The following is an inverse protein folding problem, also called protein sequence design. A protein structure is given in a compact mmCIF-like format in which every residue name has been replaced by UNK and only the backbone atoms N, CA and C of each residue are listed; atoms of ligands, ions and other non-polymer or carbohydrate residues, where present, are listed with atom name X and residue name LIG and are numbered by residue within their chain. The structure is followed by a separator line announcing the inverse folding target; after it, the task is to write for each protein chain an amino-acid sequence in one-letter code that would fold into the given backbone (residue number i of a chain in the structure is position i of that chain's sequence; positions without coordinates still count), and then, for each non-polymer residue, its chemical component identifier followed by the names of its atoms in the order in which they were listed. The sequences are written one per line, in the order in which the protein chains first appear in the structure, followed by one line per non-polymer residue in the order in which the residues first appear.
data_IF_872180806165
#
_entry.id   IF_872180806165
#
_cell.length_a   1.000
_cell.length_b   1.000
_cell.length_c   1.000
_cell.angle_alpha   90.00
_cell.angle_beta   90.00
_cell.angle_gamma   90.00
#
_symmetry.space_group_name_H-M   'P 1'
#
loop_
_entity.id
_entity.type
_entity.pdbx_description
1 polymer ?
#
# COMPACT_ATOMS: atom_id res chain seq x y z
N UNK A 1 -1.10 -15.49 -3.87
CA UNK A 1 -2.30 -14.42 -4.11
C UNK A 1 -1.44 -13.19 -4.47
N UNK A 2 -1.79 -12.54 -5.23
CA UNK A 2 -1.09 -10.64 -6.22
C UNK A 2 -1.89 -9.63 -5.17
N UNK A 3 -0.83 -9.17 -4.43
CA UNK A 3 -1.20 -7.35 -4.01
C UNK A 3 -0.53 -6.60 -4.62
N UNK A 4 -1.71 -5.90 -5.24
CA UNK A 4 -1.66 -4.40 -6.21
C UNK A 4 -2.15 -3.08 -5.33
N UNK A 5 -1.68 -2.35 -5.16
CA UNK A 5 -1.51 -1.27 -4.50
C UNK A 5 -1.89 0.42 -5.68
N UNK A 6 -3.05 1.20 -5.69
CA UNK A 6 -3.45 1.93 -6.41
C UNK A 6 -3.51 3.59 -5.54
N UNK A 7 -3.06 4.44 -6.37
CA UNK A 7 -3.32 5.86 -5.89
C UNK A 7 -4.69 6.60 -6.74
N UNK A 8 -4.84 7.79 -5.31
CA UNK A 8 -5.97 8.58 -6.55
C UNK A 8 -5.48 9.53 -7.42
N UNK A 9 -3.96 9.85 -7.16
CA UNK A 9 -3.32 10.68 -7.66
C UNK A 9 -1.44 10.04 -7.87
N UNK A 10 -0.86 10.35 -9.02
CA UNK A 10 0.22 10.35 -9.30
C UNK A 10 1.33 11.11 -8.59
N UNK A 11 2.37 9.84 -7.83
CA UNK A 11 3.36 10.24 -7.58
C UNK A 11 3.28 10.16 -5.45
N UNK A 12 4.34 10.35 -4.85
CA UNK A 12 4.10 9.94 -3.40
C UNK A 12 3.42 10.97 -2.80
N UNK A 13 2.22 11.57 -3.04
CA UNK A 13 1.86 12.71 -2.19
C UNK A 13 0.18 12.37 -2.66
N UNK A 14 -0.05 11.05 -2.38
CA UNK A 14 -1.70 10.77 -3.00
C UNK A 14 -2.35 10.81 -1.31
N UNK A 15 -3.27 11.37 -1.26
CA UNK A 15 -4.05 11.50 0.47
C UNK A 15 -5.02 9.78 0.00
N UNK A 16 -5.20 9.57 -0.60
CA UNK A 16 -6.23 8.62 -0.56
C UNK A 16 -5.37 7.30 -1.45
N UNK A 17 -5.62 5.83 -0.92
CA UNK A 17 -4.89 4.56 -1.88
C UNK A 17 -5.38 3.39 -1.78
N UNK A 18 -5.63 2.56 -2.36
CA UNK A 18 -6.26 1.01 -1.69
C UNK A 18 -4.98 0.11 -1.96
N UNK A 19 -5.51 -0.69 -1.76
CA UNK A 19 -4.66 -1.81 -1.27
C UNK A 19 -6.07 -3.18 -1.45
N UNK A 20 -5.80 -3.74 -2.70
CA UNK A 20 -6.14 -4.95 -3.12
C UNK A 20 -5.55 -6.34 -2.95
N UNK A 21 -6.22 -7.72 -2.32
CA UNK A 21 -5.87 -8.78 -2.79
C UNK A 21 -6.73 -9.44 -3.64
N UNK A 22 -6.40 -10.11 -4.77
CA UNK A 22 -6.24 -10.53 -6.25
C UNK A 22 -5.81 -12.26 -6.27
N UNK A 23 -6.98 -12.77 -6.49
CA UNK A 23 -6.78 -14.38 -6.88
C UNK A 23 -6.00 -14.74 -8.45
N UNK A 24 -4.85 -15.12 -8.47
CA UNK A 24 -4.53 -15.16 -10.10
C UNK A 24 -4.86 -16.32 -10.77
N UNK A 25 -5.77 -16.85 -10.29
CA UNK A 25 -6.24 -18.18 -10.71
C UNK A 25 -7.13 -17.35 -11.43
N UNK A 26 -8.15 -17.21 -10.79
CA UNK A 26 -10.09 -16.18 -11.04
C UNK A 26 -9.20 -14.89 -11.54
N UNK A 27 -8.73 -14.04 -11.34
CA UNK A 27 -8.22 -12.46 -11.62
C UNK A 27 -9.13 -12.10 -10.68
N UNK A 28 -9.94 -12.52 -10.05
CA UNK A 28 -11.02 -11.68 -9.23
C UNK A 28 -10.37 -11.07 -7.74
N UNK A 29 -10.88 -10.45 -7.18
CA UNK A 29 -10.38 -9.13 -5.81
C UNK A 29 -11.49 -10.19 -4.73
N UNK A 30 -10.55 -10.75 -4.00
CA UNK A 30 -10.42 -11.58 -2.87
C UNK A 30 -11.03 -10.40 -1.72
N UNK A 31 -9.99 -9.63 -1.68
CA UNK A 31 -10.19 -7.98 -0.62
C UNK A 31 -9.68 -7.06 -0.79
N UNK A 32 -10.13 -5.95 -0.26
CA UNK A 32 -9.82 -4.60 -0.25
C UNK A 32 -9.42 -3.58 0.70
N UNK A 33 -8.93 -2.72 0.62
CA UNK A 33 -8.59 -1.56 1.88
C UNK A 33 -8.42 -0.40 1.43
N UNK A 34 -9.26 0.60 1.71
CA UNK A 34 -8.89 1.99 1.47
C UNK A 34 -8.37 2.22 2.85
N UNK A 35 -7.05 3.18 2.06
CA UNK A 35 -5.99 4.36 3.35
C UNK A 35 -6.54 5.55 2.61
N UNK A 36 -6.96 6.43 3.70
CA UNK A 36 -7.33 8.12 3.75
C UNK A 36 -6.56 8.50 4.61
N UNK A 37 -5.41 9.48 4.13
CA UNK A 37 -5.09 10.65 4.81
C UNK A 37 -5.96 12.07 4.91
N UNK A 38 -7.76 11.91 4.05
CA UNK A 38 -8.37 12.98 3.59
C UNK A 38 -9.75 13.04 4.08
N UNK A 39 -10.21 13.32 5.11
CA UNK A 39 -11.58 13.62 5.03
C UNK A 39 -12.02 14.81 4.68
N UNK A 40 -13.22 15.22 3.86
CA UNK A 40 -13.76 16.45 3.19
C UNK A 40 -13.88 17.29 4.34
N UNK A 41 -14.69 16.57 5.32
CA UNK A 41 -15.56 17.25 6.62
C UNK A 41 -14.33 17.82 7.65
N UNK A 42 -13.50 17.06 7.39
CA UNK A 42 -12.24 17.90 8.36
C UNK A 42 -11.54 18.49 7.54
N UNK A 43 -11.75 18.71 6.09
CA UNK A 43 -10.70 19.81 5.51
C UNK A 43 -11.99 21.15 5.29
N UNK A 44 -13.18 20.91 5.50
CA UNK A 44 -13.77 22.20 5.92
C UNK A 44 -15.14 22.43 6.90
N UNK A 45 -15.52 22.00 7.34
CA UNK A 45 -15.80 22.04 8.79
C UNK A 45 -15.18 22.01 10.03
N UNK A 46 -13.94 21.22 9.75
CA UNK A 46 -13.07 20.92 10.92
C UNK A 46 -12.35 22.25 10.83
N UNK A 47 -12.09 22.64 9.61
CA UNK A 47 -10.82 23.95 9.23
C UNK A 47 -12.03 24.95 9.85
N UNK A 48 -12.83 25.56 9.22
CA UNK A 48 -13.94 26.64 9.34
C UNK A 48 -13.58 26.54 11.23
N UNK A 49 -14.24 25.74 11.89
CA UNK A 49 -14.47 25.49 13.47
C UNK A 49 -13.12 25.34 14.12
N UNK A 50 -12.30 25.43 13.77
CA UNK A 50 -10.67 25.66 14.07
C UNK A 50 -9.72 26.84 13.93
N UNK A 51 -10.87 27.67 13.16
CA UNK A 51 -10.10 29.05 12.85
C UNK A 51 -11.03 29.79 13.36
N UNK A 52 -12.46 29.61 13.71
CA UNK A 52 -13.76 30.64 14.34
C UNK A 52 -14.01 30.27 15.64
N UNK A 53 -13.42 28.88 16.07
CA UNK A 53 -13.85 28.52 16.98
C UNK A 53 -13.29 27.38 17.70
N UNK A 54 -11.84 27.90 18.02
CA UNK A 54 -10.68 27.06 18.30
C UNK A 54 -11.13 25.87 20.02
N UNK A 55 -11.58 26.82 20.68
CA UNK A 55 -12.18 25.94 22.03
C UNK A 55 -13.34 24.98 21.77
N UNK A 56 -13.90 24.72 20.28
CA UNK A 56 -15.11 23.52 20.38
C UNK A 56 -14.32 22.44 19.78
N UNK A 57 -13.00 22.89 18.90
CA UNK A 57 -12.40 22.07 17.74
C UNK A 57 -12.49 20.24 18.30
N UNK A 58 -11.61 20.77 19.24
CA UNK A 58 -11.33 19.11 19.65
C UNK A 58 -12.66 18.30 20.25
N UNK A 59 -13.50 18.58 20.52
CA UNK A 59 -14.85 18.47 20.72
C UNK A 59 -15.59 18.28 19.93
N UNK A 60 -15.69 18.86 18.77
CA UNK A 60 -16.10 18.66 17.33
C UNK A 60 -15.21 17.57 16.81
N UNK A 61 -13.96 17.55 16.93
CA UNK A 61 -13.30 16.33 16.25
C UNK A 61 -13.62 15.07 16.83
N UNK A 62 -13.95 14.66 17.93
CA UNK A 62 -14.07 13.69 18.64
C UNK A 62 -15.46 13.15 18.23
N UNK A 63 -16.70 13.96 18.07
CA UNK A 63 -17.57 13.28 17.71
C UNK A 63 -17.79 13.15 16.44
N UNK A 64 -16.84 13.64 15.71
CA UNK A 64 -17.17 13.21 14.19
C UNK A 64 -15.94 12.27 13.71
N UNK A 65 -15.23 11.80 14.79
CA UNK A 65 -14.32 10.66 14.66
C UNK A 65 -15.41 9.52 15.72
N UNK A 66 -16.12 9.38 16.21
CA UNK A 66 -16.94 8.86 17.09
C UNK A 66 -18.13 8.84 16.14
N UNK A 67 -18.79 9.46 15.11
CA UNK A 67 -19.61 8.96 14.38
C UNK A 67 -19.26 8.20 13.52
N UNK A 68 -18.34 7.71 12.91
CA UNK A 68 -17.64 7.16 12.30
C UNK A 68 -17.56 7.93 10.37
N UNK A 69 -17.73 9.32 10.94
CA UNK A 69 -18.37 9.92 9.53
C UNK A 69 -16.98 10.69 8.73
N UNK A 70 -15.63 10.26 9.74
CA UNK A 70 -14.12 10.48 9.47
C UNK A 70 -13.51 9.46 8.76
N UNK A 71 -13.46 10.40 7.50
CA UNK A 71 -12.71 9.02 6.54
C UNK A 71 -11.34 9.30 6.46
N UNK A 72 -10.63 9.70 8.02
CA UNK A 72 -9.28 9.59 7.66
C UNK A 72 -8.91 8.05 8.52
N UNK A 73 -8.44 7.29 8.30
CA UNK A 73 -7.87 6.01 8.65
C UNK A 73 -6.54 5.41 8.58
N UNK A 74 -5.81 6.59 8.33
CA UNK A 74 -4.02 6.26 8.16
C UNK A 74 -3.42 7.50 8.19
N UNK A 75 -2.18 7.34 9.88
CA UNK A 75 -1.31 8.28 9.27
C UNK A 75 0.24 8.25 9.00
N UNK A 76 0.81 8.91 8.60
CA UNK A 76 1.79 8.62 7.65
C UNK A 76 1.99 9.03 5.82
N UNK A 77 2.73 8.71 5.27
CA UNK A 77 3.28 8.98 4.43
C UNK A 77 2.36 8.01 3.01
N UNK A 78 2.03 8.42 2.11
CA UNK A 78 1.18 7.70 0.98
C UNK A 78 1.92 6.64 0.68
N UNK A 79 3.23 6.42 0.66
CA UNK A 79 3.75 5.24 0.23
C UNK A 79 4.22 3.61 1.70
N UNK A 80 3.74 4.48 2.84
CA UNK A 80 3.24 3.27 3.71
C UNK A 80 2.03 2.99 3.88
N UNK A 81 0.89 3.67 2.95
CA UNK A 81 -0.56 3.17 2.84
C UNK A 81 -0.33 1.59 2.19
N UNK A 82 0.40 1.31 1.54
CA UNK A 82 0.88 0.22 0.57
C UNK A 82 1.10 -0.59 1.95
N UNK A 83 1.68 -0.48 2.85
CA UNK A 83 2.34 -0.99 3.65
C UNK A 83 1.07 -1.19 5.19
N UNK A 84 0.72 -0.47 5.21
CA UNK A 84 -1.12 -0.44 6.08
C UNK A 84 -1.80 -1.16 5.73
N UNK A 85 -1.94 -1.30 4.43
CA UNK A 85 -3.12 -2.03 3.74
C UNK A 85 -3.26 -3.39 3.51
N UNK A 86 -1.59 -3.80 3.47
CA UNK A 86 -1.10 -5.22 3.34
C UNK A 86 -1.14 -5.89 4.87
N UNK A 87 -1.22 -5.30 5.91
CA UNK A 87 -1.46 -5.69 7.32
C UNK A 87 -2.60 -5.76 7.97
N UNK A 88 -3.71 -5.09 7.11
CA UNK A 88 -4.82 -5.16 7.37
C UNK A 88 -5.86 -6.10 6.88
N UNK A 89 -5.17 -5.91 5.68
CA UNK A 89 -5.71 -7.46 4.38
C UNK A 89 -5.47 -9.20 5.01
N UNK A 90 -4.25 -8.81 5.49
CA UNK A 90 -3.17 -9.99 5.70
C UNK A 90 -4.07 -11.02 7.58
N UNK A 91 -4.07 -9.24 8.17
CA UNK A 91 -4.60 -9.81 9.59
C UNK A 91 -5.57 -10.17 9.67
N UNK A 92 -6.80 -9.67 8.76
CA UNK A 92 -8.39 -10.17 8.87
C UNK A 92 -8.39 -11.27 7.98
N UNK A 93 -7.61 -12.08 7.25
CA UNK A 93 -8.34 -13.01 6.33
C UNK A 93 -8.73 -14.18 7.15
N UNK A 94 -7.98 -15.01 7.93
CA UNK A 94 -8.82 -15.75 8.31
C UNK A 94 -10.09 -15.38 8.97
N UNK A 95 -10.58 -14.27 9.57
CA UNK A 95 -11.75 -14.25 10.41
C UNK A 95 -12.53 -13.87 9.45
N UNK A 96 -12.69 -13.42 8.05
CA UNK A 96 -13.30 -12.90 6.94
C UNK A 96 -13.60 -13.63 5.54
N UNK A 97 -12.17 -13.98 5.68
CA UNK A 97 -12.58 -15.20 4.35
C UNK A 97 -12.23 -16.41 4.82
N UNK A 98 -11.67 -17.22 5.79
CA UNK A 98 -11.57 -18.48 6.52
C UNK A 98 -10.53 -19.32 5.56
N UNK A 99 -9.62 -17.77 4.80
CA UNK A 99 -8.52 -18.50 4.40
C UNK A 99 -7.13 -17.58 4.74
N UNK A 100 -5.74 -18.15 4.30
CA UNK A 100 -4.68 -17.66 4.82
C UNK A 100 -4.19 -17.54 3.22
N UNK A 101 -3.50 -16.17 3.06
CA UNK A 101 -2.68 -15.72 2.12
C UNK A 101 -0.86 -15.82 2.26
N UNK A 102 -0.80 -17.24 1.86
CA UNK A 102 0.76 -17.84 1.95
C UNK A 102 1.54 -17.17 0.78
N UNK A 103 0.95 -17.00 -0.14
CA UNK A 103 2.27 -16.42 -1.25
C UNK A 103 1.44 -15.02 -1.28
N UNK A 104 2.19 -13.62 -1.35
CA UNK A 104 2.37 -12.05 -2.05
C UNK A 104 3.44 -12.03 -2.77
N UNK A 105 2.69 -12.18 -4.34
CA UNK A 105 3.12 -11.96 -5.56
C UNK A 105 2.79 -10.53 -5.65
N UNK A 106 4.32 -9.39 -5.78
CA UNK A 106 3.58 -8.03 -6.01
C UNK A 106 4.91 -7.40 -7.28
N UNK A 107 4.79 -5.86 -7.03
CA UNK A 107 5.60 -5.37 -8.05
C UNK A 107 7.01 -4.59 -6.88
N UNK A 108 5.99 -4.08 -5.93
CA UNK A 108 6.97 -3.29 -4.89
C UNK A 108 6.82 -3.50 -3.47
N UNK A 109 7.13 -5.04 -2.91
CA UNK A 109 6.34 -5.30 -1.74
C UNK A 109 7.16 -5.54 -0.79
N UNK A 110 8.29 -5.35 -0.79
CA UNK A 110 9.42 -5.29 -0.24
C UNK A 110 9.14 -5.01 1.39
N UNK A 111 8.72 -3.75 1.79
CA UNK A 111 8.32 -3.41 2.64
C UNK A 111 6.84 -3.61 3.67
N UNK A 112 6.18 -3.92 2.86
CA UNK A 112 4.91 -4.85 3.31
C UNK A 112 5.45 -6.44 3.77
N UNK A 113 5.79 -6.78 2.65
CA UNK A 113 6.39 -8.12 3.16
C UNK A 113 7.12 -8.45 4.76
N UNK A 114 8.34 -7.48 4.66
CA UNK A 114 9.25 -7.11 5.92
C UNK A 114 7.91 -6.93 7.06
N UNK A 115 6.95 -6.12 6.94
CA UNK A 115 6.45 -5.89 8.05
C UNK A 115 5.28 -7.07 8.41
N UNK A 116 4.90 -7.53 7.27
CA UNK A 116 4.24 -9.19 7.58
C UNK A 116 5.25 -10.05 8.00
N UNK A 117 6.11 -10.34 8.27
CA UNK A 117 7.42 -11.46 8.85
C UNK A 117 7.10 -10.77 10.16
N UNK A 118 7.20 -9.54 10.60
CA UNK A 118 7.02 -9.15 11.79
C UNK A 118 5.91 -8.86 12.81
N UNK A 119 4.53 -9.02 11.83
CA UNK A 119 3.08 -9.17 12.21
C UNK A 119 3.24 -10.64 12.24
N UNK A 120 3.62 -11.57 11.92
CA UNK A 120 2.99 -13.11 11.66
C UNK A 120 1.78 -13.55 12.01
N UNK A 121 0.55 -12.73 11.21
CA UNK A 121 -0.60 -13.02 11.09
C UNK A 121 -0.89 -14.60 11.12
N UNK A 122 -0.32 -15.58 10.83
CA UNK A 122 -0.40 -16.36 11.15
C UNK A 122 0.33 -17.80 11.74
N UNK A 123 0.42 -17.11 12.94
CA UNK A 123 1.60 -17.11 13.96
C UNK A 123 3.46 -17.53 13.09
N UNK A 124 3.71 -18.22 13.94
CA UNK A 124 5.44 -18.29 13.93
C UNK A 124 6.36 -19.15 12.80
N UNK A 125 5.25 -20.37 12.76
CA UNK A 125 5.23 -21.35 11.72
C UNK A 125 4.89 -21.26 10.09
N UNK A 126 4.06 -20.13 10.37
CA UNK A 126 3.17 -19.94 9.11
C UNK A 126 4.09 -18.70 8.46
N UNK A 127 5.59 -18.44 7.85
CA UNK A 127 5.70 -17.71 6.94
C UNK A 127 5.44 -17.25 5.36
N UNK A 128 4.94 -15.71 5.09
CA UNK A 128 4.42 -15.33 4.16
C UNK A 128 5.34 -15.32 3.17
N UNK A 129 5.64 -16.29 2.32
CA UNK A 129 6.93 -15.89 0.63
C UNK A 129 6.50 -14.72 -0.07
N UNK A 130 7.56 -14.07 -0.57
CA UNK A 130 6.99 -13.12 -1.54
C UNK A 130 8.06 -13.58 -2.81
N UNK A 131 7.04 -13.25 -3.77
CA UNK A 131 7.43 -13.58 -5.27
C UNK A 131 7.29 -12.39 -5.61
N UNK A 132 8.04 -12.08 -7.27
CA UNK A 132 8.46 -10.65 -7.48
C UNK A 132 7.74 -10.94 -9.12
N UNK A 133 6.65 -10.04 -9.46
CA UNK A 133 5.67 -10.30 -10.70
C UNK A 133 6.57 -10.12 -11.84
N UNK A 134 6.43 -10.66 -12.59
CA UNK A 134 6.85 -10.74 -14.33
C UNK A 134 7.42 -9.22 -14.72
N UNK A 135 6.56 -8.55 -14.47
CA UNK A 135 6.16 -6.96 -14.87
C UNK A 135 7.81 -6.41 -14.32
N UNK A 136 8.28 -6.98 -12.94
CA UNK A 136 9.44 -6.15 -12.22
C UNK A 136 10.30 -6.95 -12.36
N UNK A 137 10.22 -8.56 -13.38
CA UNK A 137 11.51 -9.19 -13.60
C UNK A 137 11.95 -8.57 -14.63
N UNK A 138 10.78 -8.21 -15.77
CA UNK A 138 11.34 -7.42 -16.51
C UNK A 138 11.52 -5.70 -16.65
N UNK A 139 11.43 -5.08 -15.82
CA UNK A 139 11.43 -3.82 -15.34
C UNK A 139 13.21 -3.95 -14.98
N UNK A 140 13.33 -5.15 -13.96
CA UNK A 140 15.03 -4.88 -13.31
C UNK A 140 15.92 -5.73 -14.52
N UNK A 141 15.50 -6.40 -15.19
CA UNK A 141 16.47 -7.19 -16.63
C UNK A 141 17.05 -6.06 -17.46
N UNK A 142 15.65 -5.02 -18.28
CA UNK A 142 15.65 -3.89 -18.89
C UNK A 142 17.36 -2.56 -18.39
N UNK A 143 16.55 -2.23 -16.66
CA UNK A 143 17.54 -1.30 -16.22
C UNK A 143 18.91 -1.84 -16.12
N UNK A 144 18.96 -3.14 -15.66
CA UNK A 144 20.36 -3.56 -15.61
C UNK A 144 21.28 -4.02 -17.78
N UNK A 145 20.55 -4.04 -18.30
CA UNK A 145 20.88 -4.20 -19.60
C UNK A 145 20.95 -2.52 -20.03
N UNK A 146 20.50 -1.50 -20.03
CA UNK A 146 20.69 -0.20 -19.80
C UNK A 146 21.30 0.43 -19.15
N UNK A 147 21.99 -0.27 -17.96
CA UNK A 147 23.43 0.12 -16.99
C UNK A 147 24.68 -0.36 -17.70
N UNK A 148 24.49 -1.71 -18.29
CA UNK A 148 25.54 -2.59 -19.21
C UNK A 148 26.00 -1.46 -20.30
N UNK A 149 25.36 -1.02 -21.19
CA UNK A 149 25.77 -0.44 -22.30
C UNK A 149 26.15 1.34 -21.89
N UNK A 150 25.71 1.48 -21.22
CA UNK A 150 26.11 2.73 -20.20
C UNK A 150 27.90 2.65 -19.71
N UNK A 151 27.63 1.37 -19.09
CA UNK A 151 29.18 1.45 -18.37
C UNK A 151 29.71 0.64 -19.53
N UNK A 152 29.78 -0.12 -20.90
CA UNK A 152 30.75 0.05 -22.07
C UNK A 152 30.69 0.77 -22.63
N UNK A 153 29.91 1.62 -22.95
CA UNK A 153 29.87 3.03 -23.89
C UNK A 153 31.04 3.95 -23.18
N UNK A 154 31.01 4.12 -21.43
CA UNK A 154 32.01 5.09 -20.85
C UNK A 154 33.44 4.29 -21.30
N UNK A 155 33.44 2.68 -21.09
CA UNK A 155 34.60 2.42 -21.34
C UNK A 155 34.73 2.53 -22.87
N UNK A 156 34.57 2.61 -24.23
CA UNK A 156 34.79 3.14 -25.13
C UNK A 156 34.48 1.66 -26.25
N UNK A 157 33.74 0.60 -25.58
CA UNK A 157 33.45 -0.39 -26.03
C UNK A 157 31.95 -0.39 -26.16
N UNK A 158 31.62 -0.82 -27.63
CA UNK A 158 30.03 -0.88 -28.42
C UNK A 158 29.79 -2.32 -28.20
N UNK A 159 28.56 -2.41 -26.89
CA UNK A 159 27.93 -3.53 -27.67
C UNK A 159 26.90 -3.36 -28.67
N UNK A 160 27.35 -3.71 -30.00
CA UNK A 160 26.07 -4.36 -30.96
C UNK A 160 24.86 -5.60 -30.47
N UNK A 161 23.75 -4.84 -30.47
CA UNK A 161 22.70 -5.91 -30.18
C UNK A 161 21.86 -6.33 -31.51
#
# INVERSE_FOLDING_TARGET
MSYVGSWLTRGHKSLIGIGCVIDMVTGLVMDGHVCSLHCHICAKAGAFIQRERPHRYERWRREHIESEECTINFEGSSGMMQVKATEVLWSRCIQRHKHQYTTMVSDSGLKAHLRLLQLQPYGPNEEIQKEDCINHIRKRLGAALRNLVSDCSKRGVTLRG
#
